data_IF_616202213712
#
_entry.id   IF_616202213712
#
_cell.length_a   1.000
_cell.length_b   1.000
_cell.length_c   1.000
_cell.angle_alpha   90.00
_cell.angle_beta   90.00
_cell.angle_gamma   90.00
#
_symmetry.space_group_name_H-M   'P 1'
#
loop_
_entity.id
_entity.type
_entity.pdbx_description
1 polymer ?
#
# COMPACT_ATOMS: atom_id res chain seq x y z
N UNK A 1 2.69 10.67 18.50
CA UNK A 1 3.70 10.40 18.11
C UNK A 1 3.54 10.90 16.19
N UNK A 2 4.03 11.19 15.96
CA UNK A 2 3.33 12.53 14.22
C UNK A 2 4.01 11.31 13.26
N UNK A 3 3.14 10.56 12.76
CA UNK A 3 2.80 9.93 11.20
C UNK A 3 3.24 11.08 10.05
N UNK A 4 4.29 10.65 9.72
CA UNK A 4 3.95 11.44 8.52
C UNK A 4 4.01 10.32 7.30
N UNK A 5 2.30 10.34 6.88
CA UNK A 5 1.69 9.51 6.01
C UNK A 5 2.31 10.52 4.70
N UNK A 6 3.38 10.26 3.53
CA UNK A 6 3.19 10.82 2.83
C UNK A 6 2.87 10.11 1.90
N UNK A 7 1.00 9.98 1.15
CA UNK A 7 0.78 9.96 -0.38
C UNK A 7 1.16 10.26 -1.55
N UNK A 8 0.99 9.80 -1.95
CA UNK A 8 1.64 10.56 -3.54
C UNK A 8 2.62 11.69 -3.63
N UNK A 9 3.62 11.53 -2.71
CA UNK A 9 4.89 11.95 -2.30
C UNK A 9 5.95 11.51 -4.12
N UNK A 10 6.22 12.39 -4.52
CA UNK A 10 7.16 12.04 -5.80
C UNK A 10 8.49 11.99 -5.56
N UNK A 11 8.58 10.97 -3.85
CA UNK A 11 9.90 10.82 -3.70
C UNK A 11 11.31 10.53 -4.64
N UNK A 12 11.14 9.77 -5.94
CA UNK A 12 11.72 9.60 -6.49
C UNK A 12 12.26 10.63 -7.32
N UNK A 13 11.70 11.41 -7.88
CA UNK A 13 12.00 12.56 -8.26
C UNK A 13 12.68 13.34 -7.44
N UNK A 14 12.29 13.90 -6.27
CA UNK A 14 13.05 14.83 -5.73
C UNK A 14 14.49 14.27 -4.75
N UNK A 15 14.35 12.82 -4.61
CA UNK A 15 15.41 12.10 -4.19
C UNK A 15 15.69 10.86 -4.95
N UNK A 16 16.54 11.54 -5.98
CA UNK A 16 16.90 10.28 -7.18
C UNK A 16 18.00 8.80 -6.57
N UNK A 17 18.52 9.64 -6.04
CA UNK A 17 19.41 8.75 -4.80
C UNK A 17 18.64 7.53 -4.14
N UNK A 18 17.39 7.37 -3.94
CA UNK A 18 16.52 6.89 -3.10
C UNK A 18 16.46 5.29 -4.29
N UNK A 19 16.41 5.34 -5.42
CA UNK A 19 16.17 4.19 -6.17
C UNK A 19 16.99 3.14 -6.00
N UNK A 20 18.58 3.51 -5.78
CA UNK A 20 19.45 2.79 -5.44
C UNK A 20 19.18 1.42 -4.39
N UNK A 21 18.68 2.13 -3.83
CA UNK A 21 17.68 0.89 -2.54
C UNK A 21 16.32 0.46 -3.03
N UNK A 22 15.88 0.61 -3.67
CA UNK A 22 14.72 -0.33 -4.64
C UNK A 22 15.41 -1.62 -5.67
N UNK A 23 15.06 -2.37 -5.28
CA UNK A 23 15.77 -3.81 -5.60
C UNK A 23 14.35 -4.18 -6.27
N UNK A 24 13.72 -3.64 -7.86
CA UNK A 24 13.10 -4.23 -8.55
C UNK A 24 13.56 -5.46 -8.68
N UNK A 25 12.36 -6.80 -9.02
CA UNK A 25 12.81 -7.94 -9.30
C UNK A 25 13.08 -8.08 -11.13
N UNK A 26 14.11 -9.13 -11.34
CA UNK A 26 14.49 -9.02 -12.91
C UNK A 26 13.64 -9.41 -13.92
N UNK A 27 12.12 -10.01 -12.90
CA UNK A 27 11.26 -10.09 -14.24
C UNK A 27 10.24 -9.19 -14.29
N UNK A 28 10.69 -7.94 -13.82
CA UNK A 28 9.52 -6.43 -14.04
C UNK A 28 10.35 -5.69 -14.71
N UNK A 29 9.79 -5.42 -15.71
CA UNK A 29 10.61 -4.12 -16.57
C UNK A 29 9.83 -2.96 -15.71
N UNK A 30 11.19 -2.53 -14.92
CA UNK A 30 10.67 -0.95 -14.37
C UNK A 30 10.25 0.28 -15.13
N UNK A 31 8.74 -0.01 -15.59
CA UNK A 31 8.13 0.73 -16.17
C UNK A 31 7.49 2.38 -15.41
N UNK A 32 8.36 2.19 -14.41
CA UNK A 32 7.50 3.81 -13.22
C UNK A 32 8.22 4.88 -13.80
N UNK A 33 9.50 5.01 -15.02
CA UNK A 33 9.66 5.66 -15.29
C UNK A 33 8.50 6.96 -16.64
N UNK A 34 7.98 5.66 -17.30
CA UNK A 34 7.07 5.99 -18.10
C UNK A 34 5.77 6.26 -17.42
N UNK A 35 5.27 6.08 -16.65
CA UNK A 35 3.92 6.04 -15.43
C UNK A 35 4.42 7.36 -14.73
N UNK A 36 5.77 7.83 -14.24
CA UNK A 36 5.53 9.08 -13.39
C UNK A 36 5.60 9.95 -14.61
N UNK A 37 5.62 9.85 -15.70
CA UNK A 37 5.78 11.01 -16.62
C UNK A 37 4.32 11.05 -17.26
N UNK A 38 3.62 10.22 -17.10
CA UNK A 38 1.84 10.13 -17.53
C UNK A 38 1.17 10.70 -16.43
N UNK A 39 1.67 10.46 -14.88
CA UNK A 39 1.07 10.54 -13.92
C UNK A 39 1.29 12.27 -13.82
N UNK A 40 2.57 12.99 -14.04
CA UNK A 40 2.62 14.31 -14.02
C UNK A 40 1.91 15.16 -15.17
N UNK A 41 1.54 14.58 -16.52
CA UNK A 41 0.83 14.80 -17.50
C UNK A 41 -0.66 14.82 -16.70
N UNK A 42 -1.50 13.89 -16.26
CA UNK A 42 -2.19 13.89 -15.51
C UNK A 42 -2.63 15.10 -14.14
N UNK A 43 -1.61 15.44 -13.34
CA UNK A 43 -1.67 16.32 -12.15
C UNK A 43 -1.39 17.71 -12.77
N UNK A 44 -1.15 17.91 -13.80
CA UNK A 44 -0.74 19.55 -14.31
C UNK A 44 -1.91 19.76 -14.99
N UNK A 45 -2.69 18.52 -15.67
CA UNK A 45 -3.99 18.67 -16.44
C UNK A 45 -5.28 19.17 -15.45
N UNK A 46 -5.23 18.14 -14.29
CA UNK A 46 -5.95 18.55 -13.22
C UNK A 46 -5.72 19.72 -12.08
N UNK A 47 -4.54 20.47 -12.07
CA UNK A 47 -3.91 21.85 -11.33
C UNK A 47 -4.46 22.85 -12.50
N UNK A 48 -4.27 22.72 -13.58
CA UNK A 48 -4.68 23.65 -14.76
C UNK A 48 -6.52 23.40 -14.77
N UNK A 49 -7.45 22.61 -14.44
CA UNK A 49 -8.88 22.12 -14.57
C UNK A 49 -9.47 23.21 -13.05
N UNK A 50 -8.76 22.82 -11.67
CA UNK A 50 -9.21 23.57 -10.49
C UNK A 50 -8.59 25.17 -10.32
N UNK A 51 -7.97 25.56 -11.00
CA UNK A 51 -7.32 26.83 -11.42
C UNK A 51 -7.95 27.55 -12.04
N UNK A 52 -8.99 27.22 -13.23
CA UNK A 52 -9.42 27.47 -14.59
C UNK A 52 -11.21 27.13 -14.36
N UNK A 53 -11.40 26.85 -13.41
CA UNK A 53 -13.29 26.55 -13.07
C UNK A 53 -13.48 25.77 -14.46
N UNK A 54 -12.71 24.74 -15.16
CA UNK A 54 -13.28 23.64 -15.95
C UNK A 54 -13.83 23.00 -15.52
N UNK A 55 -14.96 22.94 -16.02
CA UNK A 55 -16.28 21.75 -15.80
C UNK A 55 -16.64 20.78 -17.08
N UNK A 56 -15.25 20.09 -17.28
CA UNK A 56 -15.58 18.94 -18.42
C UNK A 56 -16.91 18.34 -18.38
N UNK A 57 -17.74 18.30 -19.50
CA UNK A 57 -19.10 17.35 -19.39
C UNK A 57 -18.25 15.91 -18.80
N UNK A 58 -19.36 14.96 -18.19
CA UNK A 58 -19.15 13.50 -18.22
C UNK A 58 -18.56 12.96 -19.78
N UNK A 59 -17.77 12.61 -19.57
CA UNK A 59 -16.96 11.95 -21.10
C UNK A 59 -17.26 9.96 -20.50
N UNK A 60 -17.48 9.52 -21.13
CA UNK A 60 -17.89 8.38 -20.80
C UNK A 60 -16.67 7.50 -21.32
N UNK A 61 -15.87 7.77 -22.36
CA UNK A 61 -14.39 7.16 -22.01
C UNK A 61 -13.57 7.88 -21.29
N UNK A 62 -13.62 9.07 -20.85
CA UNK A 62 -12.26 9.15 -19.57
C UNK A 62 -13.02 8.44 -18.40
N UNK A 63 -14.01 8.49 -18.31
CA UNK A 63 -14.60 7.14 -16.89
C UNK A 63 -13.82 6.00 -16.84
N UNK A 64 -14.25 5.13 -18.77
CA UNK A 64 -13.60 4.25 -18.93
C UNK A 64 -12.33 4.22 -18.66
N UNK A 65 -10.72 5.05 -19.07
CA UNK A 65 -9.77 5.32 -18.85
C UNK A 65 -9.39 5.15 -17.31
N UNK A 66 -10.44 5.54 -16.20
CA UNK A 66 -9.65 5.88 -14.65
C UNK A 66 -10.12 4.11 -14.26
N UNK A 67 -11.31 3.67 -14.89
CA UNK A 67 -11.77 2.30 -14.80
C UNK A 67 -10.82 1.62 -15.03
N UNK A 68 -10.15 1.69 -15.86
CA UNK A 68 -9.18 0.26 -17.02
C UNK A 68 -7.53 1.13 -16.29
N UNK A 69 -7.23 2.05 -16.09
CA UNK A 69 -5.83 2.56 -15.44
C UNK A 69 -5.53 1.79 -14.20
N UNK A 70 -4.52 1.12 -14.33
CA UNK A 70 -3.48 0.22 -13.73
C UNK A 70 -2.97 1.42 -12.76
N UNK A 71 -3.52 1.67 -11.66
CA UNK A 71 -3.01 2.67 -10.55
C UNK A 71 -1.55 2.19 -9.83
N UNK A 72 -0.47 2.42 -10.74
CA UNK A 72 0.37 2.49 -9.83
C UNK A 72 0.39 2.99 -8.38
N UNK A 73 0.85 2.61 -7.17
CA UNK A 73 0.36 3.21 -6.07
C UNK A 73 2.44 3.56 -5.25
N UNK A 74 2.92 4.31 -6.00
CA UNK A 74 4.16 4.37 -4.98
C UNK A 74 4.31 5.16 -3.94
N UNK A 75 4.39 4.20 -3.00
CA UNK A 75 4.30 5.18 -1.50
C UNK A 75 5.67 4.93 -0.44
N UNK A 76 5.95 6.39 0.33
CA UNK A 76 6.66 6.48 1.13
C UNK A 76 6.35 6.39 2.76
N UNK A 77 6.75 5.21 3.55
CA UNK A 77 6.03 5.21 4.75
C UNK A 77 7.61 5.47 5.60
N UNK A 78 7.63 6.72 6.75
CA UNK A 78 8.38 7.01 8.14
C UNK A 78 7.62 6.92 9.12
N UNK A 79 8.45 6.15 9.67
CA UNK A 79 7.85 6.01 11.25
C UNK A 79 8.94 5.69 12.26
N UNK A 80 9.03 6.27 13.32
CA UNK A 80 9.82 6.04 14.25
C UNK A 80 9.68 4.66 14.73
N UNK A 81 10.70 3.45 15.34
CA UNK A 81 10.37 2.29 15.95
C UNK A 81 9.22 2.30 16.83
N UNK A 82 8.55 1.68 16.43
CA UNK A 82 7.47 0.68 17.14
C UNK A 82 5.99 1.07 16.56
N UNK A 83 6.49 1.59 15.48
CA UNK A 83 5.31 2.14 14.95
C UNK A 83 4.31 0.77 14.35
N UNK A 84 3.39 0.97 14.54
CA UNK A 84 2.56 -0.08 13.63
C UNK A 84 1.33 0.22 13.35
N UNK A 85 0.98 -0.82 11.70
CA UNK A 85 0.37 -0.99 11.25
C UNK A 85 -1.01 -2.10 11.18
N UNK A 86 -2.20 -1.41 11.79
CA UNK A 86 -3.11 -2.69 11.95
C UNK A 86 -3.08 -3.51 11.01
N UNK A 87 -3.70 -5.25 11.22
CA UNK A 87 -3.87 -5.87 10.40
C UNK A 87 -4.95 -5.59 9.48
N UNK A 88 -4.47 -5.71 7.98
CA UNK A 88 -5.57 -5.25 6.92
C UNK A 88 -4.75 -5.85 5.69
N UNK A 89 -6.10 -5.97 4.35
CA UNK A 89 -4.99 -6.13 3.27
C UNK A 89 -5.42 -5.18 2.17
N UNK A 90 -4.84 -4.85 1.01
CA UNK A 90 -4.56 -3.70 0.26
C UNK A 90 -5.77 -3.74 -0.61
N UNK A 91 -6.22 -2.48 -0.98
CA UNK A 91 -7.27 -2.05 -1.62
C UNK A 91 -7.29 -2.28 -2.83
N UNK A 92 -8.10 -2.47 -4.25
CA UNK A 92 -8.08 -2.56 -5.22
C UNK A 92 -7.16 -3.72 -5.83
N UNK A 93 -7.27 -4.41 -5.56
CA UNK A 93 -6.40 -5.84 -6.06
C UNK A 93 -4.69 -5.96 -6.24
N UNK A 94 -4.29 -4.66 -5.46
CA UNK A 94 -3.21 -4.37 -5.77
C UNK A 94 -2.35 -5.13 -4.82
N UNK A 95 -1.02 -6.15 -5.64
CA UNK A 95 -0.21 -6.27 -4.69
C UNK A 95 0.91 -5.50 -4.47
N UNK A 96 1.39 -5.60 -3.41
CA UNK A 96 2.44 -4.31 -2.50
C UNK A 96 3.58 -5.12 -2.86
N UNK A 97 4.83 -4.73 -3.51
CA UNK A 97 6.15 -4.78 -2.81
C UNK A 97 6.97 -3.58 -1.90
N UNK A 98 7.41 -3.88 -1.21
CA UNK A 98 7.38 -3.20 0.02
C UNK A 98 8.85 -3.11 0.24
N UNK A 99 9.88 -2.60 -0.15
CA UNK A 99 11.28 -2.06 0.34
C UNK A 99 11.55 -1.46 1.23
N UNK A 100 12.49 -2.98 1.99
CA UNK A 100 13.28 -1.06 3.42
C UNK A 100 14.38 -0.53 3.03
N UNK A 101 14.67 0.67 3.41
CA UNK A 101 14.98 1.58 2.69
C UNK A 101 16.56 1.98 4.17
N UNK A 102 14.93 1.87 5.41
CA UNK A 102 16.26 1.77 6.38
C UNK A 102 15.83 2.17 7.97
N UNK A 103 16.19 0.93 8.43
CA UNK A 103 15.33 0.27 9.97
C UNK A 103 15.27 -1.25 9.00
N UNK A 104 14.55 -1.62 10.06
CA UNK A 104 13.80 -3.13 9.94
C UNK A 104 12.11 -3.18 10.59
N UNK A 105 11.22 -3.72 9.67
CA UNK A 105 10.52 -3.64 10.05
C UNK A 105 9.68 -5.15 10.08
N UNK A 106 9.00 -5.71 11.24
CA UNK A 106 8.28 -7.37 11.24
C UNK A 106 7.22 -6.96 10.61
N UNK A 107 7.14 -7.68 9.61
CA UNK A 107 5.70 -8.71 9.14
C UNK A 107 4.99 -9.80 9.83
N UNK A 108 3.79 -9.65 9.82
CA UNK A 108 3.06 -10.69 9.71
C UNK A 108 1.74 -10.58 8.76
N UNK A 109 1.82 -11.68 7.77
CA UNK A 109 0.87 -12.35 7.08
C UNK A 109 0.53 -12.97 7.22
N UNK A 110 -1.18 -13.27 6.40
CA UNK A 110 -1.84 -14.41 6.16
C UNK A 110 -2.52 -14.53 5.05
N UNK A 111 -2.59 -15.71 4.53
CA UNK A 111 -3.25 -16.08 2.92
C UNK A 111 -4.55 -15.32 3.42
N UNK A 112 -5.23 -15.14 2.10
CA UNK A 112 -6.55 -14.52 2.08
C UNK A 112 -7.40 -15.50 2.73
N UNK A 113 -7.42 -16.81 2.66
CA UNK A 113 -7.83 -18.16 3.25
C UNK A 113 -8.38 -18.03 4.48
N UNK A 114 -7.54 -17.69 4.88
CA UNK A 114 -7.41 -17.57 6.63
C UNK A 114 -8.16 -16.46 7.22
N UNK A 115 -8.90 -15.24 5.90
CA UNK A 115 -9.91 -14.13 6.45
C UNK A 115 -10.49 -14.76 7.04
N UNK A 116 -11.64 -15.56 7.50
CA UNK A 116 -12.68 -15.86 8.59
C UNK A 116 -11.85 -15.80 9.67
N UNK A 117 -10.94 -16.47 9.89
CA UNK A 117 -10.40 -16.86 11.17
C UNK A 117 -9.53 -15.14 11.92
N UNK A 118 -9.44 -14.22 11.03
CA UNK A 118 -8.95 -13.02 11.51
C UNK A 118 -9.72 -12.02 11.28
N UNK A 119 -11.03 -12.11 11.94
CA UNK A 119 -12.58 -11.44 12.09
C UNK A 119 -11.88 -9.72 11.66
N UNK A 120 -12.37 -9.61 10.12
CA UNK A 120 -12.50 -8.31 9.50
C UNK A 120 -13.68 -7.51 10.17
N UNK A 121 -13.31 -6.43 9.80
CA UNK A 121 -14.36 -5.37 10.14
C UNK A 121 -15.32 -5.49 9.15
N UNK A 122 -16.99 -5.33 10.16
CA UNK A 122 -18.04 -5.70 8.65
C UNK A 122 -18.47 -4.42 9.39
N UNK A 123 -19.22 -4.11 7.72
CA UNK A 123 -19.83 -2.59 7.29
C UNK A 123 -18.96 -1.79 7.32
N UNK A 124 -20.43 -0.69 6.62
CA UNK A 124 -19.63 0.71 5.84
C UNK A 124 -19.07 1.90 6.59
N UNK A 125 -18.07 1.58 7.25
CA UNK A 125 -17.44 2.65 8.34
C UNK A 125 -16.37 2.85 7.46
N UNK A 126 -15.96 3.17 6.38
CA UNK A 126 -14.71 3.44 5.64
C UNK A 126 -13.15 2.66 6.24
N UNK A 127 -13.41 1.46 6.61
CA UNK A 127 -12.31 0.85 7.21
C UNK A 127 -12.38 -0.40 6.87
N UNK A 128 -13.26 -0.89 5.92
CA UNK A 128 -13.71 -2.31 5.09
C UNK A 128 -12.28 -3.26 5.21
N UNK A 129 -11.26 -2.88 5.22
CA UNK A 129 -10.13 -3.62 4.65
C UNK A 129 -9.12 -3.71 6.01
N UNK A 130 -9.47 -3.55 7.51
CA UNK A 130 -9.35 -4.02 8.01
C UNK A 130 -9.33 -4.73 9.36
N UNK A 131 -8.94 -5.38 10.33
CA UNK A 131 -8.91 -6.46 11.19
C UNK A 131 -9.11 -6.05 12.84
N UNK A 132 -10.28 -6.54 13.16
CA UNK A 132 -9.87 -6.80 14.80
C UNK A 132 -8.33 -7.26 15.59
N UNK A 133 -8.14 -8.16 14.97
CA UNK A 133 -6.76 -9.01 15.27
C UNK A 133 -5.41 -8.31 15.47
N UNK A 134 -4.86 -8.89 16.67
CA UNK A 134 -3.92 -7.55 16.73
C UNK A 134 -2.59 -9.28 17.27
N UNK A 135 -2.13 -9.71 15.79
CA UNK A 135 -1.29 -11.13 16.00
C UNK A 135 -0.18 -11.17 16.81
N UNK A 136 -0.03 -9.77 17.89
CA UNK A 136 1.24 -9.55 18.57
C UNK A 136 0.38 -9.37 19.81
N UNK A 137 -0.74 -9.46 20.27
CA UNK A 137 -1.68 -9.48 21.65
C UNK A 137 -1.26 -10.92 22.65
N UNK A 138 -0.47 -11.15 23.27
CA UNK A 138 -0.72 -12.38 23.91
C UNK A 138 -1.74 -13.46 24.27
N UNK A 139 -2.60 -12.58 24.05
CA UNK A 139 -4.54 -12.96 24.67
C UNK A 139 -4.91 -13.20 23.61
N UNK A 140 -4.39 -12.81 22.27
CA UNK A 140 -5.21 -13.02 21.21
C UNK A 140 -6.34 -13.91 20.94
N UNK A 141 -5.45 -15.48 21.24
CA UNK A 141 -6.32 -16.67 21.26
C UNK A 141 -7.66 -16.69 21.95
N UNK A 142 -7.31 -16.10 23.17
CA UNK A 142 -8.23 -16.13 24.43
C UNK A 142 -9.30 -15.42 24.01
N UNK A 143 -9.41 -13.93 23.32
CA UNK A 143 -10.00 -13.11 22.77
C UNK A 143 -10.88 -13.56 21.99
N UNK A 144 -10.08 -14.24 20.66
CA UNK A 144 -10.55 -14.64 19.42
C UNK A 144 -9.66 -16.23 19.39
N UNK A 145 -10.98 -16.98 19.49
CA UNK A 145 -10.66 -18.82 19.54
C UNK A 145 -10.30 -19.21 17.97
N UNK A 146 -11.26 -18.36 17.09
CA UNK A 146 -11.04 -18.76 15.52
C UNK A 146 -9.77 -18.47 15.32
N UNK A 147 -8.97 -17.41 15.35
CA UNK A 147 -7.68 -16.95 15.15
C UNK A 147 -6.62 -18.26 15.36
N UNK A 148 -6.54 -19.38 16.34
CA UNK A 148 -5.85 -20.18 16.19
C UNK A 148 -5.78 -21.32 14.73
N UNK A 149 -6.86 -21.28 14.41
CA UNK A 149 -6.85 -21.62 12.90
C UNK A 149 -6.32 -21.04 11.51
N UNK A 150 -5.57 -19.56 11.73
CA UNK A 150 -5.04 -18.62 10.78
C UNK A 150 -3.54 -19.29 10.64
N UNK A 151 -2.95 -19.31 9.97
CA UNK A 151 -1.41 -19.60 9.50
C UNK A 151 -0.44 -18.66 9.34
N UNK A 152 0.23 -17.81 10.10
CA UNK A 152 0.83 -16.45 10.16
C UNK A 152 2.38 -17.23 9.52
N UNK A 153 2.49 -16.29 8.09
CA UNK A 153 3.87 -15.90 7.28
C UNK A 153 4.34 -14.69 8.11
N UNK A 154 5.28 -15.26 8.97
CA UNK A 154 6.50 -13.98 9.59
C UNK A 154 7.68 -13.82 9.23
N UNK A 155 8.17 -12.47 8.52
CA UNK A 155 9.58 -12.00 8.24
C UNK A 155 9.55 -10.73 9.08
N UNK A 156 11.25 -10.13 8.96
CA UNK A 156 11.60 -9.14 10.04
C UNK A 156 12.53 -8.91 8.26
N UNK A 157 11.66 -7.39 7.67
CA UNK A 157 12.25 -7.21 6.84
C UNK A 157 13.55 -6.49 6.65
N UNK A 158 14.45 -6.86 6.06
CA UNK A 158 16.31 -5.44 6.73
C UNK A 158 16.28 -4.42 5.36
N UNK A 159 16.99 -4.23 5.75
CA UNK A 159 17.67 -3.06 4.84
C UNK A 159 17.80 -3.77 3.29
N UNK A 160 17.16 -2.75 2.23
CA UNK A 160 17.85 -3.35 1.05
C UNK A 160 17.21 -4.65 0.83
N UNK A 161 16.54 -5.24 1.30
CA UNK A 161 15.18 -6.01 1.48
C UNK A 161 13.79 -5.67 0.81
N UNK A 162 13.04 -6.50 -0.22
CA UNK A 162 11.70 -6.39 -0.21
C UNK A 162 10.80 -7.67 0.29
N UNK A 163 9.74 -7.29 0.67
CA UNK A 163 8.68 -8.43 0.68
C UNK A 163 7.66 -8.38 -0.37
N UNK A 164 7.05 -9.26 -0.50
CA UNK A 164 5.77 -9.47 -1.55
C UNK A 164 4.82 -9.54 -0.87
N UNK A 165 3.70 -8.72 -0.81
CA UNK A 165 2.48 -9.10 0.33
C UNK A 165 1.62 -9.43 -1.06
N UNK A 166 1.13 -10.42 -1.98
CA UNK A 166 0.22 -11.01 -3.16
C UNK A 166 -1.53 -10.12 -2.61
N UNK A 167 -1.99 -9.83 -3.46
CA UNK A 167 -3.18 -9.64 -3.39
C UNK A 167 -4.42 -11.32 -3.04
#
# INVERSE_FOLDING_TARGET
CPRLYLNGWPAFRQLPWLREYVVNPTFFDDVSGDIIAESEELRELFLAGLTKGYQAPPDPERQQVIDDEYWDMTKVFISPKGAITRLHYDNGGAHAWLSQVRGRKLFVCFAPSDGEHLHPFRGDEGLLNGSWVDPLDPEVASKWPDYVGATPYIAVVEEGETIVAPQ
#
